data_IF_303082192270
#
_entry.id   IF_303082192270
#
_cell.length_a   1.000
_cell.length_b   1.000
_cell.length_c   1.000
_cell.angle_alpha   90.00
_cell.angle_beta   90.00
_cell.angle_gamma   90.00
#
_symmetry.space_group_name_H-M   'P 1'
#
loop_
_entity.id
_entity.type
_entity.pdbx_description
1 polymer ?
#
# COMPACT_ATOMS: atom_id res chain seq x y z
N UNK A 1 -7.88 12.84 -10.64
CA UNK A 1 -7.13 13.64 -9.27
C UNK A 1 -6.32 11.91 -9.47
N UNK A 2 -5.13 12.22 -9.02
CA UNK A 2 -4.45 10.94 -8.81
C UNK A 2 -4.46 10.12 -7.44
N UNK A 3 -4.45 8.76 -7.32
CA UNK A 3 -4.68 8.12 -6.00
C UNK A 3 -3.10 8.17 -5.20
N UNK A 4 -3.11 8.05 -3.91
CA UNK A 4 -1.91 8.65 -3.05
C UNK A 4 -2.21 6.22 -2.98
N UNK A 5 -0.91 5.97 -2.81
CA UNK A 5 -0.61 4.53 -2.56
C UNK A 5 0.59 4.44 -1.21
N UNK A 6 0.25 3.71 0.03
CA UNK A 6 0.98 3.46 1.07
C UNK A 6 0.94 2.01 1.32
N UNK A 7 2.54 1.51 1.27
CA UNK A 7 2.59 -0.02 0.95
C UNK A 7 2.89 0.10 2.92
N UNK A 8 2.25 -1.09 3.36
CA UNK A 8 2.94 -1.54 5.10
C UNK A 8 3.16 -2.90 4.97
N UNK A 9 4.55 -3.29 5.96
CA UNK A 9 5.06 -4.56 5.41
C UNK A 9 5.47 -4.91 6.96
N UNK A 10 5.75 -5.97 7.05
CA UNK A 10 6.78 -6.69 8.08
C UNK A 10 8.20 -6.01 7.82
N UNK A 11 8.91 -5.95 8.80
CA UNK A 11 10.40 -5.74 7.92
C UNK A 11 10.47 -4.11 7.18
N UNK A 12 11.73 -4.62 6.19
CA UNK A 12 11.67 -3.28 5.09
C UNK A 12 10.95 -3.52 3.70
N UNK A 13 10.92 -4.66 3.59
CA UNK A 13 9.61 -4.98 2.73
C UNK A 13 8.98 -3.78 1.50
N UNK A 14 8.38 -3.29 2.78
CA UNK A 14 7.09 -1.86 1.80
C UNK A 14 8.19 -0.92 1.29
N UNK A 15 9.15 -0.58 2.19
CA UNK A 15 10.13 0.28 1.47
C UNK A 15 11.11 -0.49 0.41
N UNK A 16 11.36 -1.51 0.32
CA UNK A 16 12.38 -2.09 -0.87
C UNK A 16 11.45 -2.25 -1.92
N UNK A 17 10.35 -2.50 -1.64
CA UNK A 17 9.26 -2.35 -2.88
C UNK A 17 9.10 -1.27 -3.08
N UNK A 18 9.08 0.18 -3.21
CA UNK A 18 9.25 1.16 -3.55
C UNK A 18 10.59 1.29 -4.53
N UNK A 19 11.60 1.17 -3.75
CA UNK A 19 13.05 1.00 -4.36
C UNK A 19 13.10 0.57 -5.91
N UNK A 20 12.64 -0.73 -5.82
CA UNK A 20 12.28 -1.53 -6.81
C UNK A 20 11.45 -0.49 -7.76
N UNK A 21 10.28 -0.30 -7.37
CA UNK A 21 9.35 0.14 -8.39
C UNK A 21 10.39 1.49 -9.01
N UNK A 22 10.78 2.12 -8.16
CA UNK A 22 11.71 3.42 -8.88
C UNK A 22 12.73 2.80 -9.59
N UNK A 23 13.23 1.78 -9.52
CA UNK A 23 13.45 1.54 -10.47
C UNK A 23 13.85 0.90 -11.64
N UNK A 24 12.21 0.52 -11.72
CA UNK A 24 11.61 0.34 -12.96
C UNK A 24 11.16 1.47 -13.47
N UNK A 25 10.16 2.60 -12.75
CA UNK A 25 9.41 3.54 -13.88
C UNK A 25 10.01 4.66 -13.26
N UNK A 26 10.89 5.30 -12.19
CA UNK A 26 11.55 6.72 -12.07
C UNK A 26 10.69 7.01 -11.20
N UNK A 27 10.13 8.33 -11.27
CA UNK A 27 9.64 8.91 -10.14
C UNK A 27 8.48 8.34 -9.81
N UNK A 28 7.99 7.82 -8.41
CA UNK A 28 7.39 7.41 -7.60
C UNK A 28 6.89 7.78 -6.35
N UNK A 29 6.59 9.11 -6.59
CA UNK A 29 6.23 10.38 -5.60
C UNK A 29 4.77 10.33 -4.95
N UNK A 30 4.02 9.09 -5.40
CA UNK A 30 3.00 9.20 -5.02
C UNK A 30 2.69 7.86 -3.82
N UNK A 31 4.00 6.91 -4.20
CA UNK A 31 4.29 5.54 -3.21
C UNK A 31 5.09 6.07 -2.21
N UNK A 32 4.23 5.86 -0.83
CA UNK A 32 5.01 5.78 0.03
C UNK A 32 5.25 4.80 1.09
N UNK A 33 5.68 4.34 2.35
CA UNK A 33 5.30 3.27 3.22
C UNK A 33 5.54 3.44 4.62
N UNK A 34 5.39 2.32 5.12
CA UNK A 34 5.64 2.45 6.78
C UNK A 34 5.74 0.58 7.02
N UNK A 35 6.87 0.66 7.61
CA UNK A 35 7.84 -0.90 7.60
C UNK A 35 7.38 -1.16 9.57
N UNK A 36 6.86 -2.11 9.67
CA UNK A 36 6.88 -2.48 11.13
C UNK A 36 8.17 -3.14 11.78
N UNK A 37 9.20 -2.84 12.27
CA UNK A 37 10.20 -2.93 12.32
C UNK A 37 10.38 -3.30 14.21
N UNK A 38 11.51 -3.65 14.89
CA UNK A 38 12.17 -4.34 16.25
C UNK A 38 11.48 -3.47 17.26
N UNK A 39 11.62 -2.13 16.48
CA UNK A 39 10.90 -0.96 17.50
C UNK A 39 9.12 -0.66 17.95
N UNK A 40 8.18 -2.14 17.02
CA UNK A 40 7.48 -1.82 17.50
C UNK A 40 6.36 -1.52 17.01
N UNK A 41 5.07 -2.04 17.53
CA UNK A 41 3.85 -1.79 17.07
C UNK A 41 3.18 -0.13 17.55
N UNK A 42 3.48 0.09 18.53
CA UNK A 42 3.23 1.86 18.56
C UNK A 42 3.76 2.50 17.87
N UNK A 43 5.29 2.51 17.46
CA UNK A 43 5.46 3.27 16.02
C UNK A 43 5.07 3.14 14.89
N UNK A 44 4.78 2.11 14.75
CA UNK A 44 3.98 1.50 13.30
C UNK A 44 3.06 1.90 13.33
N UNK A 45 2.05 2.18 14.43
CA UNK A 45 0.77 2.69 14.36
C UNK A 45 0.90 3.84 14.37
N UNK A 46 2.27 4.57 15.14
CA UNK A 46 1.65 6.03 15.10
C UNK A 46 2.25 6.83 13.80
N UNK A 47 3.48 6.11 13.12
CA UNK A 47 3.76 6.52 11.66
C UNK A 47 2.72 5.90 10.44
N UNK A 48 1.93 5.04 10.74
CA UNK A 48 0.95 5.53 9.97
C UNK A 48 -0.05 5.96 9.72
N UNK A 49 -0.42 6.49 10.81
CA UNK A 49 -1.53 7.51 11.38
C UNK A 49 -0.89 8.83 10.84
N UNK A 50 0.16 8.91 10.78
CA UNK A 50 0.76 10.34 11.03
C UNK A 50 0.90 10.51 8.66
N UNK A 51 1.48 9.21 8.35
CA UNK A 51 0.77 9.39 6.72
C UNK A 51 -0.47 9.32 6.38
N UNK A 52 -1.38 8.68 6.93
CA UNK A 52 -2.83 8.67 6.24
C UNK A 52 -3.45 9.76 6.88
N UNK A 53 -3.50 10.66 7.75
CA UNK A 53 -3.96 12.01 8.36
C UNK A 53 -3.43 13.19 7.57
N UNK A 54 -2.65 12.63 7.04
CA UNK A 54 -1.25 13.98 5.97
C UNK A 54 -1.89 13.88 4.59
N UNK A 55 -2.44 13.01 4.35
CA UNK A 55 -3.02 12.84 3.13
C UNK A 55 -4.74 13.66 2.67
N UNK A 56 -5.03 14.55 1.55
CA UNK A 56 -5.57 15.26 1.55
C UNK A 56 -6.86 14.65 1.51
N UNK A 57 -8.11 14.91 1.74
CA UNK A 57 -9.78 14.30 1.96
C UNK A 57 -10.17 13.83 0.81
N UNK A 58 -9.69 14.69 -0.59
CA UNK A 58 -10.31 14.58 -1.69
C UNK A 58 -9.52 13.71 -2.74
N UNK A 59 -8.55 12.66 -1.91
CA UNK A 59 -7.00 12.05 -2.70
C UNK A 59 -8.03 10.41 -2.20
N UNK A 60 -8.07 10.14 -3.55
CA UNK A 60 -8.18 8.27 -3.74
C UNK A 60 -7.01 7.73 -2.90
N UNK A 61 -6.93 6.73 -1.91
CA UNK A 61 -6.00 6.45 -0.99
C UNK A 61 -5.78 4.53 -1.12
N UNK A 62 -4.98 4.21 -1.72
CA UNK A 62 -5.19 2.87 -1.54
C UNK A 62 -3.72 2.07 -0.32
N UNK A 63 -4.35 1.54 0.47
CA UNK A 63 -2.87 0.86 1.47
C UNK A 63 -2.75 -0.64 0.72
N UNK A 64 -2.05 -0.85 0.62
CA UNK A 64 -0.73 -2.31 0.49
C UNK A 64 -0.58 -3.14 1.19
N UNK A 65 -1.28 -4.39 1.54
CA UNK A 65 -0.46 -5.24 2.72
C UNK A 65 0.49 -5.89 2.21
N UNK A 66 1.24 -6.86 2.87
CA UNK A 66 2.15 -8.06 2.20
C UNK A 66 1.45 -8.92 2.41
N UNK A 67 0.56 -9.30 3.76
CA UNK A 67 0.08 -10.01 4.48
C UNK A 67 -1.30 -9.54 4.63
N UNK A 68 -2.78 -10.46 4.56
CA UNK A 68 -3.80 -10.33 5.15
C UNK A 68 -3.62 -10.82 6.51
N UNK A 69 -3.88 -10.45 7.88
CA UNK A 69 -4.03 -10.73 9.40
C UNK A 69 -3.00 -10.81 9.74
N UNK A 70 -1.65 -9.66 9.47
CA UNK A 70 -0.49 -9.48 10.35
C UNK A 70 -1.03 -7.99 10.86
N UNK A 71 0.17 -7.48 11.80
CA UNK A 71 0.27 -6.36 12.43
C UNK A 71 0.12 -5.10 11.28
N UNK A 72 0.88 -4.95 10.54
CA UNK A 72 0.42 -4.08 9.66
C UNK A 72 -0.89 -4.31 9.40
N UNK A 73 -1.35 -5.11 8.34
CA UNK A 73 -2.49 -5.34 7.83
C UNK A 73 -4.29 -4.88 9.37
N UNK A 74 -3.83 -5.40 10.19
CA UNK A 74 -4.44 -5.12 11.48
C UNK A 74 -4.65 -3.74 11.86
N UNK A 75 -2.90 -3.07 12.22
CA UNK A 75 -3.29 -1.60 12.10
C UNK A 75 -4.04 -0.53 10.94
N UNK A 76 -4.00 -0.58 9.86
CA UNK A 76 -4.48 -0.61 9.15
C UNK A 76 -5.72 -0.62 8.65
N UNK A 77 -6.57 -1.76 8.92
CA UNK A 77 -7.50 -2.08 8.94
C UNK A 77 -8.37 -1.66 10.57
N UNK A 78 -7.81 -1.28 11.91
CA UNK A 78 -8.22 -1.03 12.43
C UNK A 78 -8.74 0.57 12.33
N UNK A 79 -7.63 1.41 11.46
CA UNK A 79 -7.89 2.99 11.45
C UNK A 79 -9.04 2.83 10.50
N UNK A 80 -9.30 2.11 9.76
CA UNK A 80 -10.24 2.47 9.01
C UNK A 80 -11.96 2.07 9.12
N UNK A 81 -11.76 1.00 10.48
CA UNK A 81 -13.11 1.27 10.85
C UNK A 81 -13.27 2.26 12.12
N UNK A 82 -12.19 2.46 12.57
CA UNK A 82 -12.41 3.36 14.20
C UNK A 82 -13.03 4.82 13.26
N UNK A 83 -12.64 5.32 11.99
CA UNK A 83 -12.52 6.45 11.32
C UNK A 83 -12.88 6.39 10.68
N UNK A 84 -13.72 5.68 10.35
CA UNK A 84 -14.97 5.43 8.77
C UNK A 84 -14.54 5.72 7.46
N UNK A 85 -13.22 5.26 7.74
CA UNK A 85 -12.32 6.17 6.30
C UNK A 85 -12.53 4.39 5.26
N UNK A 86 -12.68 5.69 3.90
CA UNK A 86 -13.04 4.88 2.54
C UNK A 86 -12.18 4.30 1.78
N UNK A 87 -10.43 4.19 2.54
CA UNK A 87 -9.30 3.75 1.48
C UNK A 87 -9.73 1.79 1.48
N UNK A 88 -8.72 1.77 0.29
CA UNK A 88 -9.23 0.56 0.17
C UNK A 88 -7.79 0.04 0.83
N UNK A 89 -7.56 -1.54 1.00
CA UNK A 89 -6.97 -1.82 1.55
C UNK A 89 -6.55 -3.57 0.73
N UNK A 90 -5.42 -3.67 -0.07
CA UNK A 90 -5.12 -4.66 -1.35
C UNK A 90 -4.08 -5.74 -0.18
N UNK A 91 -3.98 -6.75 -0.10
CA UNK A 91 -3.59 -7.83 0.05
C UNK A 91 -2.47 -8.84 -0.50
N UNK A 92 -1.66 -9.25 -0.36
CA UNK A 92 -0.51 -10.08 -0.92
C UNK A 92 0.14 -8.99 -1.92
N UNK A 93 0.46 -7.91 -1.88
CA UNK A 93 1.10 -6.92 -2.35
C UNK A 93 2.29 -7.84 -3.10
N UNK A 94 2.62 -7.12 -4.20
CA UNK A 94 3.90 -7.73 -5.43
C UNK A 94 4.11 -6.54 -6.44
N UNK A 95 5.14 -6.90 -7.14
CA UNK A 95 5.82 -5.79 -7.95
C UNK A 95 4.63 -5.73 -9.43
N UNK A 96 4.46 -6.69 -9.41
CA UNK A 96 3.04 -6.35 -10.86
C UNK A 96 2.40 -5.74 -10.36
N UNK A 97 1.51 -5.98 -9.07
CA UNK A 97 0.49 -4.87 -8.41
C UNK A 97 0.74 -3.77 -8.63
N UNK A 98 1.78 -3.13 -8.28
CA UNK A 98 2.52 -1.61 -8.19
C UNK A 98 2.51 -1.44 -9.58
N UNK A 99 3.17 -2.05 -10.08
CA UNK A 99 3.62 -1.68 -11.51
C UNK A 99 1.65 -1.25 -12.71
N UNK A 100 1.21 -2.09 -12.11
CA UNK A 100 -0.19 -2.22 -12.61
C UNK A 100 -1.03 -0.53 -11.85
N UNK A 101 -0.98 -0.18 -10.38
CA UNK A 101 -1.75 0.70 -10.16
C UNK A 101 -0.68 2.01 -10.49
N UNK A 102 0.69 2.25 -10.78
CA UNK A 102 1.18 3.05 -11.07
C UNK A 102 1.02 3.45 -12.37
N UNK A 103 0.91 2.86 -13.12
CA UNK A 103 0.27 3.14 -15.24
C UNK A 103 -0.98 3.61 -14.81
N UNK A 104 -1.92 3.41 -13.98
CA UNK A 104 -3.15 3.63 -13.81
C UNK A 104 -3.84 4.87 -12.31
N UNK A 105 -3.10 5.53 -11.99
CA UNK A 105 -2.97 6.32 -10.95
C UNK A 105 -4.04 6.72 -10.43
N UNK A 106 -5.08 7.51 -12.20
CA UNK A 106 -5.91 8.54 -12.30
C UNK A 106 -6.96 7.75 -12.54
N UNK A 107 -6.97 6.40 -12.92
CA UNK A 107 -8.16 5.40 -13.15
C UNK A 107 -7.67 4.30 -12.42
N UNK A 108 -8.05 4.10 -10.90
CA UNK A 108 -7.95 2.82 -10.68
C UNK A 108 -9.02 2.23 -10.02
N UNK A 109 -9.26 0.22 -10.54
CA UNK A 109 -10.60 -0.56 -10.21
C UNK A 109 -9.69 -1.36 -9.31
N UNK A 110 -10.19 -1.47 -8.39
CA UNK A 110 -9.48 -2.46 -7.22
C UNK A 110 -9.46 -3.82 -7.90
N UNK A 111 -10.85 -4.52 -8.08
CA UNK A 111 -11.28 -5.58 -8.70
C UNK A 111 -10.45 -6.07 -9.83
N UNK A 112 -10.01 -4.85 -10.93
CA UNK A 112 -9.20 -5.59 -11.69
C UNK A 112 -7.83 -5.64 -11.67
N UNK A 113 -7.15 -5.05 -10.63
CA UNK A 113 -5.73 -4.80 -9.79
C UNK A 113 -5.74 -6.15 -9.07
N UNK A 114 -6.81 -6.79 -8.48
CA UNK A 114 -6.28 -8.26 -7.79
C UNK A 114 -6.17 -8.99 -9.13
N UNK A 115 -7.61 -9.04 -10.26
CA UNK A 115 -7.23 -9.77 -10.97
C UNK A 115 -5.76 -9.75 -11.98
N UNK A 116 -5.31 -8.88 -12.40
CA UNK A 116 -4.08 -8.27 -13.05
C UNK A 116 -2.90 -8.65 -12.13
N UNK A 117 -3.19 -8.99 -11.05
CA UNK A 117 -1.90 -9.39 -9.91
C UNK A 117 -1.85 -10.93 -9.89
N UNK A 118 -3.12 -11.44 -9.33
CA UNK A 118 -3.63 -12.80 -9.57
C UNK A 118 -2.52 -13.78 -11.14
N UNK A 119 -3.31 -12.84 -12.02
CA UNK A 119 -2.75 -13.44 -13.59
C UNK A 119 -1.20 -13.38 -13.60
N UNK A 120 -0.43 -12.39 -12.77
CA UNK A 120 1.26 -12.48 -13.10
C UNK A 120 1.66 -13.62 -12.10
N UNK A 121 0.99 -14.26 -11.62
CA UNK A 121 1.56 -15.41 -11.03
C UNK A 121 1.44 -16.75 -11.86
N UNK A 122 2.92 -17.56 -12.51
CA UNK A 122 2.69 -18.38 -13.41
C UNK A 122 3.89 -18.81 -13.59
N UNK A 123 3.41 -20.34 -14.04
CA UNK A 123 4.37 -21.08 -13.81
C UNK A 123 4.90 -20.99 -15.67
N UNK A 124 6.05 -20.80 -15.65
CA UNK A 124 6.68 -21.41 -16.64
C UNK A 124 7.34 -22.50 -17.46
#
# INVERSE_FOLDING_TARGET
MSANVLLVSHGELAKSMCESLKMLVGDVGKFEYVCLDNDGVDKFRNSFRLKIDNIDNDKEVYVLCDIKGGTPFNEAFKYKLENKADFRILTGMNIPMLLDIYFNLDNLNSEQIILNSKESIEII
#
